data_IF_948559749449
#
_entry.id   IF_948559749449
#
_cell.length_a   1.000
_cell.length_b   1.000
_cell.length_c   1.000
_cell.angle_alpha   90.00
_cell.angle_beta   90.00
_cell.angle_gamma   90.00
#
_symmetry.space_group_name_H-M   'P 1'
#
loop_
_entity.id
_entity.type
_entity.pdbx_description
1 polymer ?
#
# COMPACT_ATOMS: atom_id res chain seq x y z
N UNK A 1 11.40 16.41 8.09
CA UNK A 1 11.82 17.05 9.83
C UNK A 1 11.31 15.67 10.62
N UNK A 2 12.59 15.16 11.21
CA UNK A 2 13.00 14.07 11.97
C UNK A 2 11.84 14.49 13.45
N UNK A 3 11.20 13.45 13.50
CA UNK A 3 10.53 13.33 14.95
C UNK A 3 11.69 13.33 15.77
N UNK A 4 11.19 14.35 17.28
CA UNK A 4 12.04 14.29 18.38
C UNK A 4 11.59 12.55 18.58
N UNK A 5 13.19 11.97 19.31
CA UNK A 5 13.13 10.70 19.70
C UNK A 5 11.70 10.52 20.79
N UNK A 6 11.81 11.75 21.74
CA UNK A 6 11.09 11.43 22.97
C UNK A 6 9.44 11.55 22.47
N UNK A 7 8.97 12.47 21.67
CA UNK A 7 8.02 12.13 20.94
C UNK A 7 7.60 11.03 20.06
N UNK A 8 8.45 10.59 19.48
CA UNK A 8 8.32 8.96 18.84
C UNK A 8 8.44 7.89 19.72
N UNK A 9 8.70 8.15 21.09
CA UNK A 9 8.59 7.02 22.10
C UNK A 9 7.00 7.19 22.86
N UNK A 10 6.77 8.24 23.04
CA UNK A 10 5.76 8.66 23.66
C UNK A 10 4.17 8.02 22.57
N UNK A 11 4.54 8.49 21.15
CA UNK A 11 3.60 8.14 20.02
C UNK A 11 3.73 6.55 20.00
N UNK A 12 5.22 5.89 20.43
CA UNK A 12 4.56 4.19 20.29
C UNK A 12 4.34 3.81 21.62
N UNK A 13 4.30 4.44 22.76
CA UNK A 13 3.56 3.67 24.10
C UNK A 13 2.02 3.79 23.82
N UNK A 14 1.82 5.03 23.40
CA UNK A 14 0.57 5.31 22.65
C UNK A 14 -0.08 4.30 22.10
N UNK A 15 0.62 4.00 21.08
CA UNK A 15 0.12 3.24 19.89
C UNK A 15 -0.17 1.80 20.42
N UNK A 16 0.82 1.15 21.28
CA UNK A 16 0.98 0.14 21.98
C UNK A 16 -0.46 -0.89 23.05
N UNK A 17 -0.97 0.78 23.61
CA UNK A 17 -2.39 0.42 24.40
C UNK A 17 -3.49 0.44 23.57
N UNK A 18 -3.54 1.06 22.56
CA UNK A 18 -4.71 1.54 21.90
C UNK A 18 -5.32 0.93 20.17
N UNK A 19 -3.63 0.01 19.88
CA UNK A 19 -3.76 -0.53 18.48
C UNK A 19 -4.56 -1.35 18.47
N UNK A 20 -5.33 -1.84 19.10
CA UNK A 20 -6.87 -2.72 19.34
C UNK A 20 -7.87 -2.66 18.96
N UNK A 21 -7.85 -1.07 19.24
CA UNK A 21 -9.36 -0.61 19.33
C UNK A 21 -9.70 0.07 17.42
N UNK A 22 -11.41 0.01 16.98
CA UNK A 22 -11.02 0.23 16.24
C UNK A 22 -11.35 1.72 15.61
N UNK A 23 -10.92 2.77 16.53
CA UNK A 23 -10.76 3.97 16.58
C UNK A 23 -9.05 4.18 16.18
N UNK A 24 -8.53 3.40 16.86
CA UNK A 24 -7.28 3.71 15.96
C UNK A 24 -6.54 3.12 15.08
N UNK A 25 -7.36 1.49 14.73
CA UNK A 25 -6.95 0.91 13.18
C UNK A 25 -7.79 1.46 12.41
N UNK A 26 -8.90 2.51 12.69
CA UNK A 26 -9.31 3.57 11.17
C UNK A 26 -8.62 4.40 11.16
N UNK A 27 -7.69 4.96 12.03
CA UNK A 27 -6.80 6.15 12.14
C UNK A 27 -5.29 5.30 11.22
N UNK A 28 -5.00 3.90 11.59
CA UNK A 28 -4.21 3.52 10.59
C UNK A 28 -4.35 3.42 9.03
N UNK A 29 -5.61 3.26 8.69
CA UNK A 29 -6.21 2.92 7.44
C UNK A 29 -6.21 4.43 6.99
N UNK A 30 -7.28 5.31 7.50
CA UNK A 30 -7.26 7.08 6.91
C UNK A 30 -7.26 7.28 8.42
N UNK A 31 -6.20 8.77 8.45
CA UNK A 31 -5.69 9.31 9.52
C UNK A 31 -6.54 10.58 9.47
N UNK A 32 -7.63 10.82 10.54
CA UNK A 32 -8.32 12.21 11.18
C UNK A 32 -7.40 13.23 11.25
N UNK A 33 -7.78 14.72 11.21
CA UNK A 33 -7.08 15.96 11.62
C UNK A 33 -6.62 15.47 13.39
N UNK A 34 -7.39 14.96 13.96
CA UNK A 34 -6.90 14.95 15.64
C UNK A 34 -5.44 14.07 15.68
N UNK A 35 -5.58 14.13 17.06
CA UNK A 35 -4.34 13.82 17.82
C UNK A 35 -4.06 12.40 17.24
N UNK A 36 -4.75 11.70 17.10
CA UNK A 36 -4.58 10.30 17.42
C UNK A 36 -4.45 9.69 15.63
N UNK A 37 -4.81 10.88 14.84
CA UNK A 37 -4.57 10.53 13.23
C UNK A 37 -3.17 11.28 13.00
N UNK A 38 -2.53 12.29 13.89
CA UNK A 38 -1.00 12.51 13.78
C UNK A 38 -0.33 11.45 14.21
N UNK A 39 -0.55 10.87 15.25
CA UNK A 39 0.08 9.42 16.06
C UNK A 39 0.35 8.45 14.46
N UNK A 40 -0.97 8.40 14.10
CA UNK A 40 -0.70 7.60 12.98
C UNK A 40 0.28 7.57 12.01
N UNK A 41 -0.25 8.93 11.70
CA UNK A 41 0.75 9.53 10.35
C UNK A 41 2.38 9.63 11.01
N UNK A 42 2.95 9.79 11.55
CA UNK A 42 4.11 9.58 12.41
C UNK A 42 4.45 8.21 12.41
N UNK A 43 4.05 7.91 13.00
CA UNK A 43 4.35 6.04 12.84
C UNK A 43 4.47 5.48 11.70
N UNK A 44 3.40 5.87 10.68
CA UNK A 44 3.49 5.13 9.55
C UNK A 44 4.56 5.66 8.88
N UNK A 45 5.36 6.72 8.91
CA UNK A 45 6.47 7.57 8.18
C UNK A 45 7.62 6.04 8.68
N UNK A 46 7.73 6.24 10.00
CA UNK A 46 8.94 5.70 10.79
C UNK A 46 9.10 4.50 10.29
N UNK A 47 7.77 3.34 10.71
CA UNK A 47 7.63 2.26 10.58
C UNK A 47 7.78 1.65 9.26
N UNK A 48 7.53 2.61 8.16
CA UNK A 48 7.45 2.16 6.81
C UNK A 48 8.36 2.70 6.08
N UNK A 49 9.50 3.07 6.29
CA UNK A 49 10.62 3.76 5.33
C UNK A 49 11.52 2.62 4.85
N UNK A 50 12.22 1.26 5.48
CA UNK A 50 12.87 0.74 5.22
C UNK A 50 12.33 -0.37 4.08
N UNK A 51 11.17 -0.51 4.16
CA UNK A 51 9.79 -1.28 3.30
C UNK A 51 9.70 -0.66 1.94
N UNK A 52 9.01 0.16 1.85
CA UNK A 52 9.36 0.94 0.97
C UNK A 52 10.46 1.11 -0.34
N UNK A 53 11.97 1.74 0.73
CA UNK A 53 13.04 1.24 0.20
C UNK A 53 13.11 -0.24 -0.87
N UNK A 54 13.05 -1.39 0.31
CA UNK A 54 12.70 -2.58 -0.68
C UNK A 54 11.93 -2.64 -1.75
N UNK A 55 10.81 -2.42 -1.59
CA UNK A 55 10.10 -2.84 -2.21
C UNK A 55 9.79 -2.02 -3.82
N UNK A 56 10.53 -0.72 -3.85
CA UNK A 56 10.67 -0.31 -5.43
C UNK A 56 11.98 -1.34 -5.89
N UNK A 57 13.11 -1.83 -5.01
CA UNK A 57 13.81 -2.76 -5.70
C UNK A 57 13.36 -4.06 -6.24
N UNK A 58 12.67 -4.46 -5.34
CA UNK A 58 11.68 -5.94 -5.98
C UNK A 58 10.70 -5.53 -7.04
N UNK A 59 10.32 -4.42 -6.89
CA UNK A 59 9.48 -4.19 -8.81
C UNK A 59 10.39 -4.10 -9.72
N UNK A 60 11.59 -3.79 -9.41
CA UNK A 60 12.82 -3.67 -10.66
C UNK A 60 12.12 -2.89 -11.92
N UNK A 61 11.70 -1.50 -11.67
CA UNK A 61 10.86 -0.53 -12.25
C UNK A 61 11.99 -0.02 -13.05
N UNK A 62 11.71 -0.25 -14.79
CA UNK A 62 12.28 0.35 -15.85
C UNK A 62 11.99 1.34 -15.90
N UNK A 63 13.05 2.82 -16.58
CA UNK A 63 12.62 3.93 -17.01
C UNK A 63 11.61 4.21 -17.99
N UNK A 64 10.79 3.17 -18.45
CA UNK A 64 9.87 3.45 -19.32
C UNK A 64 8.27 2.90 -18.64
N UNK A 65 8.57 2.18 -17.69
CA UNK A 65 7.43 1.45 -16.58
C UNK A 65 6.31 2.54 -16.63
N UNK A 66 4.87 2.11 -16.67
CA UNK A 66 3.95 3.32 -16.06
C UNK A 66 3.84 2.00 -14.73
N UNK A 67 3.34 2.76 -13.85
CA UNK A 67 3.43 2.52 -12.25
C UNK A 67 2.16 2.80 -11.43
N UNK A 68 1.33 2.25 -11.19
CA UNK A 68 0.40 2.81 -10.13
C UNK A 68 0.74 2.38 -8.74
N UNK A 69 0.59 3.19 -7.87
CA UNK A 69 0.63 2.75 -6.00
C UNK A 69 -0.82 2.88 -5.57
N UNK A 70 -1.42 1.85 -4.80
CA UNK A 70 -2.62 1.83 -4.31
C UNK A 70 -2.07 1.84 -3.11
N UNK A 71 -3.04 3.19 -2.16
CA UNK A 71 -3.03 3.50 -0.81
C UNK A 71 -1.52 4.43 -0.42
N UNK A 72 -1.25 5.52 -1.39
CA UNK A 72 0.21 6.24 -1.02
C UNK A 72 0.16 6.68 0.13
N UNK A 73 -0.94 7.10 1.21
CA UNK A 73 -0.70 7.75 2.31
C UNK A 73 0.55 9.03 2.58
N UNK A 74 1.12 8.36 2.92
CA UNK A 74 2.21 9.98 3.11
C UNK A 74 2.80 10.25 2.09
N UNK A 75 2.74 9.36 0.99
CA UNK A 75 3.86 9.67 -0.06
C UNK A 75 5.08 9.32 -0.32
N UNK A 76 5.51 8.50 0.71
CA UNK A 76 6.82 7.57 0.94
C UNK A 76 7.75 6.66 -0.61
N UNK A 77 6.22 6.11 -1.07
CA UNK A 77 6.15 4.98 -2.45
C UNK A 77 6.53 6.33 -3.71
N UNK A 78 5.34 6.76 -3.80
CA UNK A 78 5.68 8.15 -4.64
C UNK A 78 7.25 8.83 -4.75
N UNK A 79 7.94 9.62 -3.49
CA UNK A 79 9.21 9.94 -4.19
C UNK A 79 10.47 9.13 -4.43
N UNK A 80 10.28 7.53 -3.92
CA UNK A 80 10.96 6.57 -4.77
C UNK A 80 10.77 6.74 -5.72
N UNK A 81 9.66 6.52 -6.36
CA UNK A 81 9.15 5.46 -7.38
C UNK A 81 9.78 7.04 -8.45
N UNK A 82 9.07 8.21 -8.23
CA UNK A 82 9.57 9.65 -9.35
C UNK A 82 10.93 9.48 -10.00
N UNK A 83 12.21 9.12 -8.89
CA UNK A 83 13.48 8.85 -9.49
C UNK A 83 14.10 7.25 -10.40
N UNK A 84 12.66 6.43 -10.70
CA UNK A 84 12.88 5.26 -11.05
C UNK A 84 12.12 5.14 -12.67
N UNK A 85 11.34 5.77 -12.75
CA UNK A 85 10.25 5.58 -14.01
C UNK A 85 10.34 7.17 -14.62
N UNK A 86 10.39 7.57 -15.96
CA UNK A 86 10.05 8.87 -16.18
C UNK A 86 8.52 9.02 -17.00
N UNK A 87 7.81 8.12 -16.66
CA UNK A 87 6.18 7.83 -16.76
C UNK A 87 5.38 8.35 -15.90
N UNK A 88 4.44 9.15 -16.25
CA UNK A 88 3.20 10.03 -14.94
C UNK A 88 3.07 8.44 -13.64
N UNK A 89 3.35 8.38 -12.60
CA UNK A 89 2.63 7.63 -11.73
C UNK A 89 1.48 8.33 -11.19
N UNK A 90 0.72 7.08 -10.95
CA UNK A 90 -0.53 6.99 -10.88
C UNK A 90 -0.77 6.58 -9.23
N UNK A 91 -1.08 7.60 -8.83
CA UNK A 91 -1.57 7.33 -7.04
C UNK A 91 -3.25 7.27 -6.84
N UNK A 92 -3.64 6.13 -6.07
CA UNK A 92 -4.33 5.96 -5.63
C UNK A 92 -4.87 6.30 -4.13
N UNK A 93 -5.48 7.20 -3.67
CA UNK A 93 -5.77 7.62 -2.16
C UNK A 93 -6.89 7.84 -1.89
N UNK A 94 -7.30 7.46 -1.18
CA UNK A 94 -9.28 7.45 -0.63
C UNK A 94 -9.09 8.25 0.52
N UNK A 95 -8.31 8.69 1.53
CA UNK A 95 -7.97 9.37 2.27
C UNK A 95 -8.11 10.77 2.32
N UNK A 96 -8.99 11.70 2.33
CA UNK A 96 -8.99 13.12 2.10
C UNK A 96 -7.65 13.68 2.26
N UNK A 97 -7.43 13.63 3.94
CA UNK A 97 -6.14 13.93 5.11
C UNK A 97 -5.01 13.64 4.26
N UNK A 98 -4.96 12.87 3.55
CA UNK A 98 -3.22 12.11 3.40
C UNK A 98 -3.30 12.72 2.02
N UNK A 99 -4.66 12.76 0.71
CA UNK A 99 -4.85 12.94 -0.92
C UNK A 99 -4.75 15.01 -0.59
N UNK A 100 -4.78 15.81 0.40
CA UNK A 100 -4.80 17.04 -0.01
C UNK A 100 -3.14 17.14 0.57
N UNK A 101 -2.53 16.31 1.29
CA UNK A 101 -0.95 16.69 1.64
C UNK A 101 -0.03 16.11 0.14
N UNK A 102 -0.81 14.98 -0.35
CA UNK A 102 -0.16 14.51 -2.04
C UNK A 102 -0.20 15.32 -2.75
N UNK A 103 -1.55 16.05 -2.96
CA UNK A 103 -1.34 16.96 -4.24
C UNK A 103 -0.71 17.82 -3.99
N UNK A 104 -0.69 19.01 -2.21
CA UNK A 104 0.55 19.84 -2.33
C UNK A 104 2.28 19.09 -2.61
N UNK A 105 2.08 17.97 -1.85
CA UNK A 105 3.52 17.79 -2.13
C UNK A 105 4.26 17.42 -3.32
N UNK A 106 3.46 17.14 -4.55
CA UNK A 106 4.00 16.51 -5.38
C UNK A 106 3.40 17.37 -6.73
N UNK A 107 2.40 18.70 -6.15
CA UNK A 107 2.53 19.80 -7.31
C UNK A 107 2.51 20.06 -8.90
N UNK A 108 4.17 19.94 -8.50
CA UNK A 108 4.80 20.27 -9.70
C UNK A 108 5.46 18.85 -10.34
N UNK A 109 5.38 17.87 -10.04
CA UNK A 109 6.20 17.04 -10.19
C UNK A 109 5.17 15.78 -11.08
N UNK A 110 5.60 14.28 -11.74
CA UNK A 110 4.60 13.68 -12.45
C UNK A 110 3.96 12.84 -12.31
N UNK A 111 3.33 13.11 -11.27
CA UNK A 111 2.36 12.14 -10.35
C UNK A 111 1.07 12.52 -10.53
N UNK A 112 -0.27 11.73 -10.97
CA UNK A 112 -1.57 11.98 -11.11
C UNK A 112 -2.20 11.72 -9.51
N UNK A 113 -2.78 12.27 -8.60
CA UNK A 113 -3.38 11.53 -7.69
C UNK A 113 -4.68 11.46 -7.67
N UNK A 114 -5.26 10.38 -7.65
CA UNK A 114 -7.14 9.96 -7.85
C UNK A 114 -7.44 9.62 -6.28
N UNK A 115 -8.94 10.07 -5.96
CA UNK A 115 -9.50 9.81 -4.69
C UNK A 115 -10.52 8.64 -5.00
N UNK A 116 -10.21 7.47 -6.21
CA UNK A 116 -11.05 6.72 -6.71
C UNK A 116 -11.22 5.59 -5.89
N UNK A 117 -12.18 4.82 -5.40
CA UNK A 117 -11.78 3.24 -4.41
C UNK A 117 -10.86 2.12 -5.74
N UNK A 118 -9.89 1.93 -5.02
CA UNK A 118 -8.59 1.16 -6.11
C UNK A 118 -9.92 0.15 -6.63
N UNK A 119 -10.70 -0.50 -6.73
CA UNK A 119 -12.18 -1.30 -6.67
C UNK A 119 -12.68 -1.09 -7.94
N UNK A 120 -12.66 0.32 -8.12
CA UNK A 120 -13.44 1.28 -8.88
C UNK A 120 -12.67 1.92 -9.85
N UNK A 121 -11.77 1.85 -11.38
CA UNK A 121 -10.74 2.41 -11.65
C UNK A 121 -11.49 2.51 -12.95
N UNK A 122 -12.42 2.03 -13.38
CA UNK A 122 -12.73 1.44 -14.81
C UNK A 122 -13.06 2.72 -15.87
N UNK A 123 -13.66 3.97 -15.01
CA UNK A 123 -13.50 5.54 -15.64
C UNK A 123 -12.56 6.39 -15.94
N UNK A 124 -11.02 5.64 -15.13
CA UNK A 124 -10.27 6.66 -14.78
C UNK A 124 -8.93 5.59 -15.44
N UNK A 125 -9.10 4.76 -15.72
CA UNK A 125 -7.97 3.57 -15.91
C UNK A 125 -8.00 2.71 -17.18
N UNK A 126 -7.66 2.04 -18.08
CA UNK A 126 -8.07 1.03 -19.19
C UNK A 126 -7.45 0.05 -18.89
N UNK A 127 -7.74 -1.30 -19.26
CA UNK A 127 -7.79 -2.39 -19.35
C UNK A 127 -6.06 -2.56 -19.90
N UNK A 128 -5.23 -3.74 -18.91
CA UNK A 128 -3.69 -3.53 -19.01
C UNK A 128 -2.74 -2.53 -19.42
N UNK A 129 -2.97 -1.29 -18.75
CA UNK A 129 -2.32 -0.25 -18.62
C UNK A 129 -1.24 0.18 -17.78
N UNK A 130 -0.71 -1.33 -16.90
CA UNK A 130 0.33 -0.85 -16.02
C UNK A 130 1.42 -1.44 -16.37
N UNK A 131 3.09 -1.14 -15.96
CA UNK A 131 3.70 -2.69 -16.27
C UNK A 131 3.84 -2.96 -14.32
N UNK A 132 3.94 -1.96 -13.60
CA UNK A 132 4.21 -2.29 -12.00
C UNK A 132 2.86 -1.57 -11.42
N UNK A 133 2.67 -2.35 -10.77
CA UNK A 133 1.39 -1.95 -9.39
C UNK A 133 2.25 -2.11 -8.04
N UNK A 134 2.15 -1.22 -7.25
CA UNK A 134 2.61 -1.31 -5.40
C UNK A 134 1.48 -0.94 -4.69
N UNK A 135 1.21 -1.85 -3.36
CA UNK A 135 0.55 -2.14 -2.49
C UNK A 135 0.97 -2.06 -1.24
N UNK A 136 1.94 -1.24 -0.13
CA UNK A 136 1.78 -1.05 0.64
C UNK A 136 1.46 -0.94 1.57
N UNK A 137 0.90 -2.15 3.12
CA UNK A 137 0.62 -2.24 3.71
C UNK A 137 -1.31 -1.70 4.44
N UNK A 138 -1.70 -2.11 2.70
CA UNK A 138 -2.95 -1.33 2.26
C UNK A 138 -3.82 -2.47 2.37
N UNK A 139 -3.49 -4.08 1.83
CA UNK A 139 -4.52 -4.68 1.62
C UNK A 139 -5.19 -5.39 2.81
N UNK A 140 -4.72 -5.22 3.80
CA UNK A 140 -5.60 -5.38 5.39
C UNK A 140 -6.99 -4.67 5.21
N UNK A 141 -7.24 -3.59 4.36
CA UNK A 141 -8.61 -2.70 4.80
C UNK A 141 -8.83 -2.84 3.36
N UNK A 142 -8.68 -3.75 2.60
CA UNK A 142 -9.30 -3.45 1.19
C UNK A 142 -10.56 -4.49 1.20
N UNK A 143 -11.68 -3.96 1.23
CA UNK A 143 -13.26 -5.18 1.77
C UNK A 143 -14.01 -4.58 0.26
N UNK A 144 -14.93 -5.86 -0.62
CA UNK A 144 -14.32 -7.14 -0.45
C UNK A 144 -13.19 -7.07 -0.92
N UNK A 145 -12.13 -8.00 -0.41
CA UNK A 145 -10.83 -7.89 -1.22
C UNK A 145 -11.39 -8.57 -2.82
N UNK A 146 -12.08 -9.55 -2.82
CA UNK A 146 -11.99 -9.66 -4.16
C UNK A 146 -12.53 -8.80 -5.61
N UNK A 147 -13.49 -7.81 -5.49
CA UNK A 147 -13.08 -6.76 -5.94
C UNK A 147 -11.87 -6.12 -6.49
N UNK A 148 -11.20 -6.11 -5.33
CA UNK A 148 -9.86 -5.40 -5.53
C UNK A 148 -8.75 -6.28 -6.48
N UNK A 149 -8.95 -7.34 -6.22
CA UNK A 149 -7.87 -8.62 -7.23
C UNK A 149 -8.33 -8.23 -8.50
N UNK A 150 -10.03 -8.54 -8.90
CA UNK A 150 -10.33 -8.30 -10.23
C UNK A 150 -9.92 -7.28 -10.87
N UNK A 151 -10.21 -6.04 -10.24
CA UNK A 151 -9.35 -4.81 -10.80
C UNK A 151 -7.82 -4.67 -10.34
N UNK A 152 -7.26 -5.03 -10.39
CA UNK A 152 -6.04 -5.10 -10.50
C UNK A 152 -5.22 -6.01 -11.52
N UNK A 153 -6.12 -7.09 -11.39
CA UNK A 153 -5.58 -7.81 -12.97
C UNK A 153 -6.36 -7.47 -14.02
N UNK A 154 -7.60 -6.60 -13.85
CA UNK A 154 -7.91 -5.40 -15.04
C UNK A 154 -6.52 -4.42 -14.93
N UNK A 155 -6.06 -4.32 -14.90
CA UNK A 155 -5.76 -2.84 -14.62
C UNK A 155 -4.18 -3.22 -15.11
N UNK A 156 -3.50 -3.94 -14.94
CA UNK A 156 -1.90 -4.63 -15.04
C UNK A 156 -1.83 -5.46 -16.56
N UNK A 157 -0.69 -5.12 -17.15
CA UNK A 157 -0.56 -5.66 -18.17
C UNK A 157 -0.20 -6.95 -18.02
N UNK A 158 -0.16 -7.91 -19.22
CA UNK A 158 0.06 -9.13 -19.01
C UNK A 158 2.03 -9.58 -18.46
N UNK A 159 2.71 -8.71 -19.04
CA UNK A 159 3.93 -8.91 -18.73
C UNK A 159 4.23 -8.09 -17.18
N UNK A 160 3.40 -7.73 -16.81
CA UNK A 160 3.02 -6.47 -15.66
C UNK A 160 3.64 -7.05 -14.18
N UNK A 161 3.73 -6.45 -13.13
CA UNK A 161 4.08 -7.10 -12.17
C UNK A 161 3.68 -6.52 -10.65
N UNK A 162 2.78 -6.96 -9.84
CA UNK A 162 2.18 -6.49 -8.84
C UNK A 162 2.81 -6.50 -7.64
N UNK A 163 3.29 -5.97 -6.72
CA UNK A 163 3.73 -6.28 -5.80
C UNK A 163 2.60 -5.78 -4.29
N UNK A 164 2.29 -6.50 -3.57
CA UNK A 164 1.89 -6.29 -2.09
C UNK A 164 2.63 -6.20 -0.87
N UNK A 165 3.11 -5.50 -0.34
CA UNK A 165 3.72 -5.54 1.09
C UNK A 165 2.62 -5.74 2.29
N UNK A 166 3.18 -6.85 3.04
CA UNK A 166 2.33 -6.81 4.38
C UNK A 166 2.61 -7.31 5.44
N UNK A 167 2.26 -6.75 6.33
CA UNK A 167 3.22 -7.20 7.65
C UNK A 167 2.04 -7.54 8.97
N UNK A 168 1.96 -9.04 8.93
CA UNK A 168 0.54 -9.25 9.09
C UNK A 168 0.79 -9.66 11.33
N UNK A 169 1.92 -9.65 11.41
CA UNK A 169 2.34 -9.95 12.48
C UNK A 169 2.21 -8.22 13.38
N UNK A 170 2.27 -7.16 12.60
CA UNK A 170 2.04 -5.79 13.21
C UNK A 170 0.75 -5.64 13.11
N UNK A 171 -0.39 -6.21 12.83
CA UNK A 171 -1.57 -5.95 12.36
C UNK A 171 -2.22 -7.09 13.28
N UNK A 172 -2.10 -7.81 13.59
CA UNK A 172 -3.20 -9.02 14.37
C UNK A 172 -3.84 -8.74 15.38
N UNK A 173 -3.27 -7.97 16.19
CA UNK A 173 -4.54 -7.11 16.95
C UNK A 173 -5.58 -5.60 16.26
N UNK A 174 -5.22 -5.13 14.94
CA UNK A 174 -5.89 -4.59 14.13
C UNK A 174 -7.50 -4.78 14.96
N UNK A 175 -8.35 -3.80 15.00
CA UNK A 175 -9.81 -4.03 14.74
C UNK A 175 -10.77 -5.15 13.33
N UNK A 176 -10.94 -6.16 13.67
CA UNK A 176 -11.68 -6.91 12.43
C UNK A 176 -12.80 -6.62 11.23
N UNK A 177 -13.19 -5.19 11.78
CA UNK A 177 -14.71 -4.82 10.96
C UNK A 177 -13.53 -3.92 9.99
N UNK A 178 -12.48 -3.40 10.41
CA UNK A 178 -11.91 -2.42 9.87
C UNK A 178 -10.39 -2.56 9.13
N UNK A 179 -10.00 -3.89 9.45
CA UNK A 179 -8.88 -4.75 9.17
C UNK A 179 -9.49 -6.31 8.71
N UNK A 180 -10.11 -6.61 8.31
CA UNK A 180 -10.39 -7.89 7.64
C UNK A 180 -9.70 -8.88 7.52
N UNK A 181 -8.68 -8.55 6.49
CA UNK A 181 -7.27 -9.37 5.49
C UNK A 181 -6.59 -9.48 6.78
N UNK A 182 -6.15 -10.90 7.44
CA UNK A 182 -5.32 -10.84 8.13
C UNK A 182 -4.58 -12.37 7.89
N UNK A 183 -5.04 -12.82 6.89
CA UNK A 183 -4.64 -13.82 6.65
C UNK A 183 -3.61 -14.27 5.25
N UNK A 184 -2.66 -14.56 5.47
CA UNK A 184 -1.32 -14.71 3.93
C UNK A 184 -2.20 -15.76 2.88
N UNK A 185 -2.92 -16.82 3.39
CA UNK A 185 -3.35 -18.21 2.79
C UNK A 185 -4.57 -18.01 1.98
N UNK A 186 -5.37 -17.11 2.83
CA UNK A 186 -6.81 -16.52 2.33
C UNK A 186 -6.38 -15.80 1.42
N UNK A 187 -5.59 -14.42 1.33
CA UNK A 187 -5.75 -13.59 0.06
C UNK A 187 -5.01 -14.20 -0.72
N UNK A 188 -3.74 -15.14 -1.14
CA UNK A 188 -3.43 -15.97 -2.34
C UNK A 188 -4.32 -16.70 -2.79
N UNK A 189 -5.36 -17.57 -2.18
CA UNK A 189 -6.40 -18.16 -2.46
C UNK A 189 -7.13 -17.24 -3.28
N UNK A 190 -7.49 -15.63 -3.11
CA UNK A 190 -8.19 -14.96 -3.64
C UNK A 190 -7.83 -14.68 -4.90
N UNK A 191 -6.58 -14.08 -4.77
CA UNK A 191 -6.06 -13.47 -6.15
C UNK A 191 -5.28 -14.72 -7.13
N UNK A 192 -5.29 -15.85 -6.39
CA UNK A 192 -4.89 -17.13 -7.52
C UNK A 192 -6.79 -17.53 -8.46
N UNK A 193 -8.08 -17.72 -7.12
CA UNK A 193 -9.00 -17.59 -8.03
C UNK A 193 -9.21 -16.45 -8.49
N UNK A 194 -8.71 -15.24 -9.22
CA UNK A 194 -9.34 -14.31 -9.95
C UNK A 194 -8.34 -14.70 -11.07
N UNK A 195 -7.20 -15.28 -11.28
CA UNK A 195 -6.53 -15.48 -12.18
C UNK A 195 -5.11 -15.23 -12.54
N UNK A 196 -4.64 -14.78 -10.92
CA UNK A 196 -2.95 -14.22 -10.59
C UNK A 196 -1.98 -15.70 -10.44
N UNK A 197 -1.47 -15.90 -11.04
CA UNK A 197 -0.26 -16.58 -10.74
C UNK A 197 0.45 -15.99 -9.23
N UNK A 198 0.86 -16.40 -8.31
CA UNK A 198 0.95 -15.82 -6.65
C UNK A 198 1.95 -16.39 -6.09
N UNK A 199 3.12 -15.48 -6.34
CA UNK A 199 4.55 -16.29 -5.50
C UNK A 199 4.63 -15.18 -4.18
N UNK A 200 4.70 -15.74 -2.74
CA UNK A 200 5.01 -15.22 -1.79
C UNK A 200 6.62 -14.81 -0.90
N UNK A 201 7.09 -13.82 -0.52
CA UNK A 201 7.95 -14.39 0.05
C UNK A 201 8.11 -13.72 1.53
N UNK A 202 8.63 -14.70 2.27
CA UNK A 202 8.90 -13.69 4.03
C UNK A 202 9.98 -12.91 3.93
N UNK A 203 11.01 -11.84 4.56
CA UNK A 203 11.67 -11.10 4.30
C UNK A 203 11.66 -10.95 5.92
N UNK A 204 12.25 -11.66 6.51
CA UNK A 204 13.25 -10.79 7.97
C UNK A 204 13.69 -9.79 7.76
N UNK A 205 13.87 -9.20 8.86
CA UNK A 205 14.46 -7.57 9.12
C UNK A 205 14.76 -7.09 10.58
N UNK A 206 15.36 -7.01 11.10
CA UNK A 206 15.70 -6.03 12.39
C UNK A 206 15.45 -4.46 12.35
N UNK A 207 15.16 -3.52 10.94
CA UNK A 207 14.13 -2.76 10.79
C UNK A 207 12.34 -2.92 10.89
N UNK A 208 12.28 -3.88 10.71
CA UNK A 208 10.86 -4.31 10.97
C UNK A 208 10.32 -5.68 11.87
N UNK A 209 9.65 -5.24 13.12
CA UNK A 209 9.54 -6.31 14.12
C UNK A 209 8.82 -7.65 13.24
N UNK A 210 9.38 -8.29 13.54
CA UNK A 210 8.98 -9.66 12.68
C UNK A 210 9.07 -9.54 11.53
N UNK A 211 9.74 -9.05 10.61
CA UNK A 211 9.58 -9.07 9.03
C UNK A 211 8.17 -8.44 8.58
N UNK A 212 8.19 -9.09 7.53
CA UNK A 212 6.94 -9.06 6.52
C UNK A 212 6.52 -9.55 5.27
N UNK A 213 5.65 -9.81 4.33
CA UNK A 213 5.68 -10.64 3.27
C UNK A 213 5.65 -9.58 2.15
N UNK A 214 6.02 -10.31 1.15
CA UNK A 214 5.81 -9.53 -0.07
C UNK A 214 5.43 -11.01 -1.35
N UNK A 215 4.38 -10.15 -1.30
CA UNK A 215 3.32 -10.88 -2.53
C UNK A 215 3.20 -10.47 -3.86
N UNK A 216 3.78 -11.39 -5.13
CA UNK A 216 3.94 -10.79 -6.23
C UNK A 216 3.28 -11.27 -6.80
N UNK A 217 2.56 -11.02 -7.95
CA UNK A 217 1.21 -11.20 -8.68
C UNK A 217 1.30 -10.37 -10.31
N UNK A 218 1.18 -12.00 -11.03
CA UNK A 218 1.63 -11.67 -12.56
C UNK A 218 0.24 -12.56 -12.74
N UNK A 219 -0.14 -11.89 -14.15
CA UNK A 219 -1.27 -12.71 -14.86
C UNK A 219 -1.01 -13.73 -15.84
N UNK A 220 -1.86 -14.97 -15.04
CA UNK A 220 -2.05 -16.35 -15.80
C UNK A 220 -2.17 -16.07 -17.28
N UNK A 221 -1.22 -16.75 -17.84
CA UNK A 221 -1.38 -16.97 -19.32
C UNK A 221 -2.46 -17.77 -20.02
N UNK A 222 -2.86 -18.63 -19.37
CA UNK A 222 -3.61 -19.81 -18.87
C UNK A 222 -4.98 -19.84 -19.14
N UNK A 223 -5.64 -18.64 -18.37
CA UNK A 223 -7.08 -18.27 -18.39
C UNK A 223 -7.74 -17.34 -18.85
N UNK A 224 -7.80 -17.16 -20.35
CA UNK A 224 -8.47 -16.20 -21.85
C UNK A 224 -8.47 -17.34 -22.43
#
# INVERSE_FOLDING_TARGET
>A
MKLNKIKLYLYQLIYSQIKHTKIMTQNMRSPGNGFLGNVARELMIVFNDFVYNDSVKRLHIRKNDKVIEIGSGNGQGIEKLLDLTNKKIVSIEVSDSFRTKLIHKFKNQNVNILSNDAKNLSDVVKNNTFDKLLAVNVIYFLHPIKEYAEEFLRILKFNGLGLLICKFEGIKNFDNKVAPNKNLQDIVKIFEKVGFLVQTEFIESKDVQKGYHAIYLRKNKNEL
#
